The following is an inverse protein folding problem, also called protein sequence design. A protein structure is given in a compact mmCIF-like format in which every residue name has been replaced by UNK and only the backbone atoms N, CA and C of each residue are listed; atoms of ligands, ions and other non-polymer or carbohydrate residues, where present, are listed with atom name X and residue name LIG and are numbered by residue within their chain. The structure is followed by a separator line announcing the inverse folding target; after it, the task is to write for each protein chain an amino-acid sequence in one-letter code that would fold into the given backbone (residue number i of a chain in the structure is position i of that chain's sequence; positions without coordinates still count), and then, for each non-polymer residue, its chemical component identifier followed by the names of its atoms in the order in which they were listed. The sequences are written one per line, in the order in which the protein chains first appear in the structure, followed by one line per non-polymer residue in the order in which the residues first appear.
data_IF_099596456688
#
_entry.id   IF_099596456688
#
_cell.length_a   1.000
_cell.length_b   1.000
_cell.length_c   1.000
_cell.angle_alpha   90.00
_cell.angle_beta   90.00
_cell.angle_gamma   90.00
#
_symmetry.space_group_name_H-M   'P 1'
#
loop_
_entity.id
_entity.type
_entity.pdbx_description
1 polymer ?
#
# COMPACT_ATOMS: atom_id res chain seq x y z
N UNK A 1 18.17 23.99 10.53
CA UNK A 1 17.62 23.37 9.38
C UNK A 1 17.84 21.93 9.69
N UNK A 2 17.03 20.68 9.47
CA UNK A 2 17.50 19.51 9.81
C UNK A 2 17.97 18.88 8.23
N UNK A 3 18.42 17.99 7.75
CA UNK A 3 19.05 17.25 6.51
C UNK A 3 18.04 16.21 6.30
N UNK A 4 17.73 16.05 5.06
CA UNK A 4 16.75 15.03 4.51
C UNK A 4 16.84 13.90 5.19
N UNK A 5 17.74 13.12 6.07
CA UNK A 5 17.78 12.14 6.48
C UNK A 5 17.36 12.15 8.19
N UNK A 6 17.98 13.58 9.09
CA UNK A 6 16.90 13.86 9.98
C UNK A 6 15.91 13.81 9.76
N UNK A 7 15.17 14.56 9.22
CA UNK A 7 13.59 14.90 8.86
C UNK A 7 13.29 13.61 8.98
N UNK A 8 13.72 12.08 8.00
CA UNK A 8 13.30 11.46 7.76
C UNK A 8 13.30 9.95 8.98
N UNK A 9 14.09 10.48 9.35
CA UNK A 9 14.40 9.93 11.06
C UNK A 9 13.22 10.18 12.07
N UNK A 10 13.18 11.32 11.88
CA UNK A 10 11.82 11.96 12.75
C UNK A 10 10.70 11.51 12.31
N UNK A 11 10.37 11.71 11.15
CA UNK A 11 9.01 11.25 10.21
C UNK A 11 8.26 9.65 11.01
N UNK A 12 9.60 9.07 10.76
CA UNK A 12 9.63 7.35 11.12
C UNK A 12 9.42 7.45 12.55
N UNK A 13 10.57 7.34 13.45
CA UNK A 13 10.20 7.60 14.97
C UNK A 13 9.52 8.02 15.21
N UNK A 14 8.68 9.02 15.59
CA UNK A 14 7.04 9.61 15.35
C UNK A 14 5.99 8.78 15.02
N UNK A 15 5.91 8.02 14.35
CA UNK A 15 5.25 6.85 13.64
C UNK A 15 5.55 5.66 14.35
N UNK A 16 6.36 5.21 14.63
CA UNK A 16 6.59 4.04 15.47
C UNK A 16 5.81 4.47 16.77
N UNK A 17 6.28 5.32 17.53
CA UNK A 17 5.96 5.51 18.80
C UNK A 17 4.46 5.86 19.15
N UNK A 18 3.76 6.46 17.88
CA UNK A 18 2.29 6.61 17.96
C UNK A 18 1.45 5.50 17.72
N UNK A 19 2.33 4.40 16.66
CA UNK A 19 1.80 2.97 16.40
C UNK A 19 1.86 2.06 17.40
N UNK A 20 3.50 2.21 18.35
CA UNK A 20 3.05 1.33 19.06
C UNK A 20 2.19 1.90 20.72
N UNK A 21 1.98 3.18 21.16
CA UNK A 21 1.37 3.83 22.59
C UNK A 21 -0.13 3.50 22.02
N UNK A 22 -0.56 3.38 20.35
CA UNK A 22 -1.78 3.49 20.75
C UNK A 22 -2.37 1.76 20.13
N UNK A 23 -1.92 0.88 19.53
CA UNK A 23 -1.82 -0.24 19.26
C UNK A 23 -0.87 -1.11 20.12
N UNK A 24 0.06 -1.02 20.20
CA UNK A 24 1.23 -1.84 20.66
C UNK A 24 0.91 -3.16 20.48
N UNK A 25 0.79 -4.06 20.73
CA UNK A 25 0.85 -6.02 20.19
C UNK A 25 -0.55 -6.33 19.68
N UNK A 26 -1.39 -5.57 19.24
CA UNK A 26 -2.65 -5.93 18.35
C UNK A 26 -1.97 -5.47 16.21
N UNK A 27 -0.76 -5.10 16.56
CA UNK A 27 -0.53 -4.94 15.14
C UNK A 27 0.67 -5.86 14.85
N UNK A 28 0.72 -6.30 13.70
CA UNK A 28 1.93 -7.53 13.20
C UNK A 28 2.92 -6.53 12.47
N UNK A 29 2.88 -5.70 11.99
CA UNK A 29 4.00 -4.80 11.13
C UNK A 29 3.21 -3.42 11.32
N UNK A 30 4.09 -2.22 11.43
CA UNK A 30 3.96 -0.72 9.95
C UNK A 30 4.52 -0.60 9.17
N UNK A 31 4.30 0.06 8.02
CA UNK A 31 5.13 0.68 6.84
C UNK A 31 4.73 1.84 6.33
N UNK A 32 5.49 2.73 6.01
CA UNK A 32 4.92 4.13 5.02
C UNK A 32 4.81 4.02 3.57
N UNK A 33 4.15 4.05 3.13
CA UNK A 33 4.05 4.50 1.67
C UNK A 33 4.28 5.43 0.92
N UNK A 34 4.17 5.63 -0.65
CA UNK A 34 3.43 7.23 -1.00
C UNK A 34 4.50 7.53 -1.43
N UNK A 35 4.36 8.62 -1.39
CA UNK A 35 5.27 10.35 -2.40
C UNK A 35 6.27 10.05 -1.32
N UNK A 36 6.83 10.15 -0.02
CA UNK A 36 7.80 10.94 0.34
C UNK A 36 8.36 10.17 1.24
N UNK A 37 8.59 8.49 0.93
CA UNK A 37 9.23 7.67 0.91
C UNK A 37 10.47 7.89 -0.17
N UNK A 38 9.57 7.84 -1.18
CA UNK A 38 10.47 7.81 -2.69
C UNK A 38 11.01 9.11 -2.98
N UNK A 39 11.13 9.90 -2.06
CA UNK A 39 12.15 11.78 -2.33
C UNK A 39 10.91 12.55 -3.56
N UNK A 40 9.10 12.49 -3.28
CA UNK A 40 8.90 13.16 -4.48
C UNK A 40 7.42 13.98 -3.22
N UNK A 41 7.81 13.80 -2.37
CA UNK A 41 6.69 14.62 -1.19
C UNK A 41 6.97 16.06 -0.95
N UNK A 42 6.10 16.61 -1.22
CA UNK A 42 5.75 17.70 -1.34
C UNK A 42 5.56 18.38 -0.04
N UNK A 43 6.15 19.50 1.16
CA UNK A 43 5.65 20.18 1.90
C UNK A 43 4.45 20.95 1.16
N UNK A 44 3.10 20.84 2.46
CA UNK A 44 1.65 22.22 2.08
C UNK A 44 1.34 21.27 1.01
N UNK A 45 1.47 19.69 0.31
CA UNK A 45 1.05 19.32 -0.81
C UNK A 45 0.83 17.58 -0.44
N UNK A 46 1.83 17.13 -0.21
CA UNK A 46 2.10 15.93 -0.08
C UNK A 46 1.56 14.87 1.52
N UNK A 47 0.76 14.25 1.50
CA UNK A 47 0.57 13.66 3.16
C UNK A 47 1.61 12.66 3.16
N UNK A 48 1.83 12.37 4.53
CA UNK A 48 3.01 11.19 4.99
C UNK A 48 2.65 10.32 5.49
N UNK A 49 2.09 9.25 3.93
CA UNK A 49 1.44 8.01 4.13
C UNK A 49 2.13 7.14 5.10
N UNK A 50 0.95 6.62 5.73
CA UNK A 50 1.45 5.06 7.51
C UNK A 50 0.40 4.35 6.49
N UNK A 51 0.48 2.72 7.01
CA UNK A 51 -0.23 1.56 6.79
C UNK A 51 0.01 0.65 8.23
N UNK A 52 -0.87 0.18 9.15
CA UNK A 52 -0.86 0.09 10.37
C UNK A 52 -1.65 -1.43 9.81
N UNK A 53 -0.76 -2.86 9.76
CA UNK A 53 -1.18 -4.12 9.78
C UNK A 53 -1.75 -4.84 11.13
N UNK A 54 -2.79 -4.98 10.96
CA UNK A 54 -3.31 -5.68 12.32
C UNK A 54 -3.12 -6.85 12.16
N UNK A 55 -2.86 -7.57 13.27
CA UNK A 55 -3.14 -9.07 13.47
C UNK A 55 -4.66 -9.20 13.01
N UNK A 56 -5.26 -10.24 12.46
CA UNK A 56 -6.30 -11.25 11.98
C UNK A 56 -7.20 -10.88 13.72
N UNK A 57 -6.38 -11.31 14.55
CA UNK A 57 -7.48 -11.19 16.06
C UNK A 57 -7.73 -10.28 16.38
N UNK A 58 -8.07 -9.02 16.13
CA UNK A 58 -8.38 -7.31 15.98
C UNK A 58 -9.71 -7.65 16.01
N UNK A 59 -10.40 -8.45 15.20
CA UNK A 59 -12.00 -8.08 15.20
C UNK A 59 -12.40 -8.85 16.25
N UNK A 60 -12.10 -9.12 17.09
CA UNK A 60 -12.21 -9.56 18.58
C UNK A 60 -12.04 -8.94 19.56
N UNK A 61 -11.53 -7.46 19.28
CA UNK A 61 -10.91 -6.35 20.18
C UNK A 61 -12.07 -5.62 20.38
N UNK A 62 -12.59 -4.73 21.64
CA UNK A 62 -13.88 -4.50 22.02
C UNK A 62 -13.82 -3.22 21.10
N UNK A 63 -15.04 -3.36 20.05
CA UNK A 63 -14.46 -1.91 19.52
C UNK A 63 -14.61 -0.81 19.88
N UNK A 64 -15.74 -0.22 21.00
CA UNK A 64 -15.09 1.23 21.61
C UNK A 64 -13.62 1.53 21.59
N UNK A 65 -12.82 0.28 22.72
CA UNK A 65 -11.35 0.44 22.89
C UNK A 65 -10.54 0.79 21.55
N UNK A 66 -11.20 0.02 20.70
CA UNK A 66 -10.73 0.41 19.03
C UNK A 66 -10.75 1.38 18.23
N UNK A 67 -11.78 2.13 18.15
CA UNK A 67 -12.01 3.64 18.46
C UNK A 67 -11.46 4.52 19.15
N UNK A 68 -11.22 4.65 20.18
CA UNK A 68 -10.41 5.46 21.21
C UNK A 68 -8.99 5.59 20.37
N UNK A 69 -8.14 4.24 20.34
CA UNK A 69 -7.16 3.79 19.86
C UNK A 69 -6.91 4.52 18.07
N UNK A 70 -8.07 4.41 17.76
CA UNK A 70 -8.20 4.87 16.60
C UNK A 70 -7.84 6.32 16.50
N UNK A 71 -8.62 7.29 17.17
CA UNK A 71 -9.11 8.85 16.88
C UNK A 71 -7.69 9.16 17.74
N UNK A 72 -6.98 8.80 18.66
CA UNK A 72 -5.57 9.27 19.27
C UNK A 72 -4.59 8.88 18.84
N UNK A 73 -4.50 8.18 17.53
CA UNK A 73 -3.99 7.62 16.37
C UNK A 73 -4.07 8.93 15.45
N UNK A 74 -5.05 9.17 14.88
CA UNK A 74 -5.43 10.07 14.20
C UNK A 74 -5.04 11.32 14.50
N UNK A 75 -5.01 11.51 15.45
CA UNK A 75 -4.88 13.34 16.31
C UNK A 75 -3.38 13.31 16.16
N UNK A 76 -2.29 12.26 16.23
CA UNK A 76 -0.95 12.06 16.66
C UNK A 76 -0.70 12.25 15.20
N UNK A 77 -1.33 11.85 13.97
CA UNK A 77 -1.12 11.66 12.61
C UNK A 77 -1.26 13.09 11.87
N UNK A 78 -2.36 13.94 12.06
CA UNK A 78 -2.48 15.03 12.20
C UNK A 78 -1.41 16.45 12.80
N UNK A 79 -1.24 16.15 14.34
CA UNK A 79 0.14 16.92 14.74
C UNK A 79 1.51 16.88 14.06
N UNK A 80 1.48 15.35 13.44
CA UNK A 80 3.00 15.25 12.69
C UNK A 80 2.83 16.24 11.08
N UNK A 81 1.38 15.56 10.80
CA UNK A 81 1.70 16.74 9.30
C UNK A 81 1.96 18.10 9.96
N UNK A 82 1.14 18.90 10.69
CA UNK A 82 1.22 20.41 10.77
C UNK A 82 2.57 20.67 11.11
N UNK A 83 3.15 20.16 12.41
CA UNK A 83 4.86 20.29 12.49
C UNK A 83 5.93 20.15 11.63
N UNK A 84 5.41 19.02 10.83
CA UNK A 84 6.25 18.48 9.56
C UNK A 84 6.06 19.86 8.37
N UNK A 85 5.14 20.15 8.41
CA UNK A 85 4.10 21.48 7.22
C UNK A 85 4.09 20.42 6.31
N UNK A 86 3.19 18.95 6.37
CA UNK A 86 2.62 18.52 5.09
C UNK A 86 1.09 18.48 4.90
N UNK A 87 0.41 17.89 4.35
CA UNK A 87 -0.58 18.07 4.22
C UNK A 87 -1.45 16.87 4.47
N UNK A 88 -2.46 16.38 5.60
CA UNK A 88 -3.10 14.89 5.76
C UNK A 88 -3.57 14.76 4.32
N UNK A 89 -3.92 13.19 4.58
CA UNK A 89 -5.04 12.65 3.88
C UNK A 89 -6.14 12.57 5.12
N UNK A 90 -7.33 13.51 5.09
CA UNK A 90 -7.95 13.87 5.93
C UNK A 90 -9.19 12.90 5.76
N UNK A 91 -9.26 12.02 4.26
CA UNK A 91 -10.10 11.33 3.67
C UNK A 91 -9.99 9.74 4.67
N UNK A 92 -8.66 9.54 4.45
CA UNK A 92 -8.33 8.01 4.99
C UNK A 92 -6.82 8.53 5.23
N UNK A 93 -7.78 8.83 7.20
CA UNK A 93 -6.22 9.44 8.30
C UNK A 93 -5.28 7.68 8.53
N UNK A 94 -4.18 7.79 7.77
CA UNK A 94 -3.58 6.90 7.59
C UNK A 94 -4.63 5.28 7.23
N UNK A 95 -3.84 4.07 7.18
CA UNK A 95 -4.69 2.89 6.61
C UNK A 95 -4.40 2.26 7.75
N UNK A 96 -5.57 1.18 7.93
CA UNK A 96 -6.04 0.18 8.73
C UNK A 96 -6.17 -1.12 7.78
N UNK A 97 -5.38 -2.11 7.94
CA UNK A 97 -5.43 -3.54 7.45
C UNK A 97 -5.16 -4.68 8.29
N UNK A 98 -6.34 -5.56 7.65
CA UNK A 98 -5.92 -7.08 8.94
C UNK A 98 -4.87 -7.80 7.60
N UNK A 99 -4.31 -8.66 8.08
CA UNK A 99 -3.44 -9.44 7.73
C UNK A 99 -4.04 -10.40 6.75
N UNK A 100 -5.41 -10.83 7.18
CA UNK A 100 -6.26 -11.44 5.93
C UNK A 100 -6.80 -10.77 4.82
N UNK A 101 -6.99 -9.24 5.22
CA UNK A 101 -7.33 -8.62 3.88
C UNK A 101 -6.00 -8.37 3.53
N UNK A 102 -5.06 -7.89 3.76
CA UNK A 102 -3.57 -8.01 3.16
C UNK A 102 -3.58 -9.56 2.10
N UNK A 103 -4.03 -10.36 3.05
CA UNK A 103 -3.23 -11.40 1.72
C UNK A 103 -4.29 -11.56 0.84
N UNK A 104 -5.39 -11.26 1.04
CA UNK A 104 -6.65 -11.31 0.19
C UNK A 104 -6.05 -10.36 -0.87
N UNK A 105 -5.85 -8.77 -0.53
CA UNK A 105 -5.02 -8.29 -1.72
C UNK A 105 -3.93 -8.86 -2.71
N UNK A 106 -2.76 -9.09 -1.65
CA UNK A 106 -1.79 -9.74 -2.65
C UNK A 106 -2.22 -11.28 -3.29
N UNK A 107 -3.08 -12.01 -3.18
CA UNK A 107 -4.14 -12.96 -3.94
C UNK A 107 -4.62 -12.57 -4.97
N UNK A 108 -5.02 -10.94 -5.35
CA UNK A 108 -5.56 -10.46 -6.39
C UNK A 108 -6.69 -10.21 -6.62
N UNK A 109 -7.26 -10.07 -4.90
CA UNK A 109 -8.66 -9.11 -4.84
C UNK A 109 -8.96 -8.35 -5.66
N UNK A 110 -7.89 -7.00 -5.55
CA UNK A 110 -7.58 -6.06 -6.27
C UNK A 110 -7.67 -5.88 -8.07
N UNK A 111 -8.03 -6.69 -8.35
CA UNK A 111 -8.30 -6.98 -9.67
C UNK A 111 -9.79 -6.81 -10.11
N UNK A 112 -9.77 -6.02 -11.27
CA UNK A 112 -11.15 -6.32 -12.10
C UNK A 112 -11.02 -7.29 -13.16
N UNK A 113 -12.43 -7.78 -14.02
CA UNK A 113 -12.63 -9.00 -14.26
C UNK A 113 -13.17 -8.51 -16.01
N UNK A 114 -12.89 -8.59 -16.85
CA UNK A 114 -13.27 -7.89 -18.21
C UNK A 114 -14.49 -8.87 -18.54
N UNK A 115 -15.75 -9.17 -19.24
CA UNK A 115 -16.31 -9.99 -19.79
C UNK A 115 -15.71 -10.91 -20.51
N UNK A 116 -14.11 -10.57 -21.27
CA UNK A 116 -13.13 -11.56 -21.80
C UNK A 116 -12.75 -12.33 -20.64
N UNK A 117 -12.70 -12.49 -19.86
CA UNK A 117 -12.24 -12.91 -18.40
C UNK A 117 -10.36 -12.58 -18.46
N UNK A 118 -10.27 -11.18 -18.85
CA UNK A 118 -8.94 -10.95 -18.49
C UNK A 118 -8.91 -9.83 -17.38
N UNK A 119 -7.65 -10.06 -16.99
CA UNK A 119 -7.38 -9.21 -15.50
C UNK A 119 -7.11 -7.46 -16.07
N UNK A 120 -7.50 -6.77 -15.35
CA UNK A 120 -7.24 -5.56 -15.66
C UNK A 120 -7.56 -4.16 -14.46
N UNK A 121 -6.93 -3.31 -14.13
CA UNK A 121 -6.92 -2.24 -13.19
C UNK A 121 -7.92 -0.95 -13.73
N UNK A 122 -9.03 -0.73 -13.27
CA UNK A 122 -9.29 0.74 -13.37
C UNK A 122 -8.45 1.87 -13.07
N UNK A 123 -8.81 3.00 -13.44
CA UNK A 123 -7.96 4.31 -13.27
C UNK A 123 -8.33 4.60 -11.66
N UNK A 124 -7.10 4.94 -11.11
CA UNK A 124 -7.26 5.71 -9.85
C UNK A 124 -8.09 6.85 -9.41
N UNK A 125 -8.69 6.81 -8.81
CA UNK A 125 -9.38 8.68 -7.60
C UNK A 125 -10.06 7.93 -6.81
N UNK A 126 -10.41 9.38 -6.31
CA UNK A 126 -11.11 9.63 -4.98
C UNK A 126 -12.31 8.97 -5.27
N UNK A 127 -12.94 9.14 -6.36
CA UNK A 127 -14.56 8.76 -6.68
C UNK A 127 -14.43 7.21 -7.13
N UNK A 128 -13.57 6.72 -7.30
CA UNK A 128 -13.39 5.13 -8.16
C UNK A 128 -13.05 4.48 -6.33
N UNK A 129 -11.95 5.01 -5.46
CA UNK A 129 -12.25 4.27 -4.27
C UNK A 129 -13.69 4.61 -2.93
N UNK A 130 -14.29 5.44 -3.04
CA UNK A 130 -15.12 6.42 -2.43
C UNK A 130 -16.65 5.44 -2.88
N UNK A 131 -16.88 5.01 -3.84
CA UNK A 131 -17.78 4.41 -4.17
C UNK A 131 -17.78 2.88 -4.17
N UNK A 132 -17.02 2.12 -3.62
CA UNK A 132 -16.78 1.13 -3.20
C UNK A 132 -15.50 0.30 -2.55
N UNK A 133 -15.97 -0.15 -1.01
CA UNK A 133 -14.79 -0.45 -0.13
C UNK A 133 -13.81 -1.43 -1.08
N UNK A 134 -14.21 -2.81 -1.61
CA UNK A 134 -13.70 -4.07 -2.35
C UNK A 134 -12.50 -2.91 -3.38
N UNK A 135 -12.81 -1.54 -3.48
CA UNK A 135 -11.81 -0.99 -4.36
C UNK A 135 -10.52 -0.78 -3.50
N UNK A 136 -10.57 -1.01 -1.98
CA UNK A 136 -9.33 -0.37 -1.38
C UNK A 136 -8.38 -1.62 -1.72
N UNK A 137 -8.59 -3.01 -2.05
CA UNK A 137 -8.05 -3.58 -1.76
C UNK A 137 -6.83 -3.51 -3.46
N UNK A 138 -7.34 -3.25 -4.45
CA UNK A 138 -5.95 -2.43 -5.13
C UNK A 138 -5.36 -1.27 -4.92
N UNK A 139 -5.58 -0.86 -3.65
CA UNK A 139 -4.38 0.43 -3.14
C UNK A 139 -3.53 -0.58 -2.13
N UNK A 140 -3.96 -1.36 -1.69
CA UNK A 140 -3.02 -2.40 -0.55
C UNK A 140 -2.36 -3.20 -1.31
N UNK A 141 -2.83 -3.77 -2.53
CA UNK A 141 -1.43 -4.52 -3.45
C UNK A 141 -0.60 -3.30 -3.64
N UNK A 142 -1.00 -2.53 -4.28
CA UNK A 142 0.47 -1.41 -4.43
C UNK A 142 1.23 -1.06 -2.89
N UNK A 143 0.40 -0.48 -2.02
CA UNK A 143 1.10 -0.94 -0.62
C UNK A 143 1.88 -2.02 -0.18
N UNK A 144 1.14 -3.31 -0.57
CA UNK A 144 2.23 -4.39 -0.39
C UNK A 144 3.72 -4.28 -0.84
N UNK A 145 3.41 -3.89 -1.99
CA UNK A 145 4.80 -3.92 -2.42
C UNK A 145 5.56 -2.92 -2.72
N UNK A 146 4.79 -1.56 -2.67
CA UNK A 146 5.35 -0.21 -2.63
C UNK A 146 5.53 -0.04 -1.49
N UNK A 147 6.29 -0.46 -0.24
CA UNK A 147 6.57 0.42 1.15
C UNK A 147 8.16 0.63 1.29
N UNK A 148 8.30 0.74 2.71
CA UNK A 148 9.01 0.59 3.54
C UNK A 148 8.53 0.84 5.24
N UNK A 149 9.25 -0.55 5.17
CA UNK A 149 8.78 -1.52 6.40
C UNK A 149 9.74 -0.23 7.67
N UNK A 150 8.49 0.27 8.94
CA UNK A 150 8.49 1.07 10.00
C UNK A 150 9.14 0.01 11.09
N UNK A 151 8.24 -0.50 11.63
CA UNK A 151 7.99 -1.31 13.32
C UNK A 151 7.56 -3.05 13.23
N UNK A 152 7.49 -3.51 14.33
CA UNK A 152 6.83 -5.08 14.34
C UNK A 152 7.59 -6.10 13.38
N UNK A 153 6.93 -7.37 12.98
CA UNK A 153 7.19 -8.31 12.33
C UNK A 153 8.04 -7.79 11.26
N UNK A 154 9.70 -8.19 11.25
CA UNK A 154 10.00 -7.48 10.02
C UNK A 154 10.42 -8.76 8.93
N UNK A 155 10.14 -9.81 9.22
CA UNK A 155 10.25 -10.80 8.34
C UNK A 155 8.72 -10.96 8.05
N UNK A 156 7.68 -10.77 8.51
CA UNK A 156 6.05 -11.17 7.94
C UNK A 156 6.34 -10.18 6.82
N UNK A 157 7.14 -8.81 7.04
CA UNK A 157 6.84 -7.58 6.12
C UNK A 157 7.73 -7.97 5.26
N UNK A 158 8.66 -8.57 4.95
CA UNK A 158 9.81 -8.91 3.79
C UNK A 158 8.91 -10.56 2.88
N UNK A 159 8.33 -10.67 3.35
CA UNK A 159 7.56 -12.06 2.88
C UNK A 159 6.61 -11.73 2.19
N UNK A 160 5.62 -10.75 2.75
CA UNK A 160 4.43 -10.14 2.06
C UNK A 160 4.86 -9.17 1.51
N UNK A 161 6.11 -8.44 1.35
CA UNK A 161 6.63 -7.35 0.24
C UNK A 161 7.00 -8.12 -0.96
N UNK A 162 7.74 -9.17 -1.04
CA UNK A 162 7.84 -10.39 -2.27
C UNK A 162 6.58 -10.62 -2.74
N UNK A 163 5.72 -11.18 -2.48
CA UNK A 163 4.64 -11.56 -2.43
C UNK A 163 3.66 -10.87 -3.53
N UNK A 164 3.62 -9.45 -2.70
CA UNK A 164 3.18 -8.27 -3.68
C UNK A 164 3.60 -7.91 -4.72
N UNK A 165 4.90 -7.60 -4.89
CA UNK A 165 5.72 -7.82 -6.36
C UNK A 165 5.79 -9.30 -7.20
N UNK A 166 5.30 -10.25 -6.38
CA UNK A 166 5.63 -11.65 -7.16
C UNK A 166 4.14 -11.43 -7.86
N UNK A 167 3.18 -10.62 -7.56
CA UNK A 167 1.64 -10.68 -8.14
C UNK A 167 1.15 -9.54 -8.78
N UNK A 168 2.36 -8.39 -8.97
CA UNK A 168 2.02 -7.15 -9.40
C UNK A 168 2.93 -7.52 -10.88
N UNK A 169 4.16 -8.17 -10.93
CA UNK A 169 5.10 -8.76 -11.78
C UNK A 169 4.31 -9.69 -12.40
N UNK A 170 3.94 -10.64 -11.90
CA UNK A 170 2.58 -11.54 -12.98
C UNK A 170 2.20 -10.60 -14.31
N UNK A 171 1.34 -9.68 -13.37
CA UNK A 171 0.18 -8.76 -13.81
C UNK A 171 0.74 -7.97 -14.70
N UNK A 172 2.03 -7.45 -14.39
CA UNK A 172 2.24 -6.60 -15.83
C UNK A 172 3.00 -7.29 -17.08
N UNK A 173 3.81 -8.31 -17.24
CA UNK A 173 4.48 -9.30 -17.70
C UNK A 173 3.45 -10.36 -18.65
N UNK A 174 2.16 -10.42 -18.07
CA UNK A 174 1.38 -11.11 -19.00
C UNK A 174 0.97 -10.11 -20.30
N UNK A 175 1.08 -8.94 -20.40
CA UNK A 175 0.31 -8.06 -21.64
C UNK A 175 1.46 -7.85 -22.46
N UNK A 176 3.42 -7.98 -21.41
CA UNK A 176 4.38 -8.03 -22.25
C UNK A 176 4.12 -8.28 -23.90
N UNK A 177 5.02 -8.34 -25.14
CA UNK A 177 5.21 -8.85 -26.61
C UNK A 177 6.18 -9.76 -26.20
N UNK A 178 6.07 -10.65 -27.31
CA UNK A 178 7.15 -11.27 -27.25
C UNK A 178 9.06 -10.84 -26.99
N UNK A 179 8.73 -9.83 -27.57
CA UNK A 179 10.43 -9.40 -26.89
C UNK A 179 10.39 -9.55 -25.57
N UNK A 180 12.11 -9.42 -25.60
CA UNK A 180 12.83 -9.29 -24.46
C UNK A 180 12.68 -8.11 -23.50
N UNK A 181 12.47 -8.16 -22.20
CA UNK A 181 12.73 -6.91 -21.84
C UNK A 181 13.37 -7.00 -21.01
N UNK A 182 13.94 -5.75 -19.77
CA UNK A 182 14.84 -5.55 -18.89
C UNK A 182 13.53 -4.88 -17.83
N UNK A 183 14.49 -4.74 -16.71
CA UNK A 183 14.29 -3.99 -15.42
C UNK A 183 13.43 -2.44 -15.76
N UNK A 184 14.00 -1.94 -16.50
CA UNK A 184 13.52 -0.75 -17.00
C UNK A 184 12.17 -0.84 -17.42
N UNK A 185 12.36 -1.86 -18.47
CA UNK A 185 10.89 -2.10 -18.97
C UNK A 185 9.48 -1.91 -18.24
N UNK A 186 10.30 -3.26 -16.97
CA UNK A 186 9.37 -3.13 -15.73
C UNK A 186 8.83 -1.95 -15.18
N UNK A 187 9.54 -1.17 -14.37
CA UNK A 187 9.39 -0.08 -14.20
C UNK A 187 8.18 1.24 -14.91
N UNK A 188 8.23 0.82 -16.26
CA UNK A 188 7.74 1.71 -16.78
C UNK A 188 6.54 1.70 -16.92
N UNK A 189 6.05 -0.04 -16.90
CA UNK A 189 4.83 -0.71 -17.16
C UNK A 189 3.84 -0.44 -15.52
N UNK A 190 4.68 0.24 -14.31
CA UNK A 190 4.04 0.32 -13.58
C UNK A 190 3.05 1.60 -13.03
N UNK A 191 3.91 2.46 -14.17
CA UNK A 191 2.62 3.66 -14.05
C UNK A 191 0.83 3.71 -13.86
N UNK A 192 0.44 2.39 -14.06
CA UNK A 192 -0.73 1.45 -14.10
C UNK A 192 -0.74 1.46 -12.65
N UNK A 193 0.21 1.43 -11.50
CA UNK A 193 -0.22 1.06 -10.45
C UNK A 193 0.15 2.13 -9.40
N UNK A 194 0.03 3.47 -10.32
CA UNK A 194 0.15 5.05 -9.97
C UNK A 194 1.76 5.42 -9.45
N UNK A 195 2.70 4.69 -9.88
CA UNK A 195 3.91 5.29 -9.72
C UNK A 195 3.96 6.40 -10.86
N UNK A 196 4.16 7.62 -9.80
CA UNK A 196 4.36 8.44 -10.61
C UNK A 196 6.10 8.81 -11.00
N UNK A 197 6.51 9.80 -12.07
CA UNK A 197 7.80 10.31 -12.39
C UNK A 197 8.35 11.30 -11.54
N UNK A 198 7.61 11.80 -10.69
CA UNK A 198 8.42 12.35 -9.32
C UNK A 198 8.83 11.64 -8.08
N UNK A 199 8.80 10.20 -8.21
CA UNK A 199 9.37 9.43 -7.39
C UNK A 199 11.02 9.00 -7.84
N UNK A 200 11.68 9.68 -7.16
CA UNK A 200 13.36 9.98 -7.91
C UNK A 200 14.46 8.65 -7.37
N UNK A 201 13.92 8.50 -6.30
CA UNK A 201 14.35 7.06 -5.54
C UNK A 201 13.58 5.89 -5.86
N UNK A 202 12.69 5.72 -6.17
CA UNK A 202 11.37 4.16 -6.53
C UNK A 202 12.23 3.43 -7.32
N UNK A 203 13.21 3.73 -8.43
CA UNK A 203 13.83 2.54 -9.09
C UNK A 203 14.88 2.04 -7.95
N UNK A 204 15.50 2.89 -7.86
CA UNK A 204 17.00 2.89 -6.48
C UNK A 204 16.05 1.80 -5.45
N UNK A 205 15.25 2.20 -4.57
CA UNK A 205 14.58 1.40 -3.55
C UNK A 205 14.10 0.14 -3.68
N UNK A 206 13.41 0.04 -4.52
CA UNK A 206 12.48 -1.26 -5.11
C UNK A 206 13.06 -1.92 -5.92
N UNK A 207 14.53 -1.28 -6.84
CA UNK A 207 14.65 -2.39 -7.45
C UNK A 207 15.75 -3.75 -6.70
N UNK A 208 16.40 -4.10 -5.49
CA UNK A 208 16.69 -5.57 -4.82
C UNK A 208 15.36 -6.16 -4.35
N UNK A 209 14.23 -5.59 -4.31
CA UNK A 209 13.01 -6.28 -4.35
C UNK A 209 12.18 -6.91 -5.36
N UNK A 210 12.42 -6.15 -6.20
CA UNK A 210 11.75 -6.54 -7.74
C UNK A 210 12.92 -7.76 -8.20
N UNK A 211 14.22 -7.93 -8.22
CA UNK A 211 15.49 -8.50 -8.84
C UNK A 211 15.24 -9.78 -7.82
N UNK A 212 14.68 -10.18 -6.13
CA UNK A 212 14.21 -11.33 -5.72
C UNK A 212 12.81 -11.63 -6.11
N UNK A 213 11.88 -11.02 -6.43
CA UNK A 213 10.57 -11.47 -6.73
C UNK A 213 11.11 -11.72 -8.49
N UNK A 214 12.02 -11.67 -9.13
CA UNK A 214 12.19 -11.99 -10.33
C UNK A 214 12.54 -13.54 -10.33
N UNK A 215 13.87 -13.46 -9.79
CA UNK A 215 13.88 -15.05 -9.24
C UNK A 215 13.12 -15.71 -8.36
N UNK A 216 12.46 -15.38 -8.24
CA UNK A 216 11.37 -16.37 -7.40
C UNK A 216 10.20 -16.58 -8.76
N UNK A 217 9.95 -16.32 -9.13
CA UNK A 217 9.53 -16.41 -10.20
C UNK A 217 9.58 -16.95 -11.57
N UNK A 218 11.32 -16.59 -11.76
CA UNK A 218 12.21 -18.03 -12.70
C UNK A 218 12.16 -19.33 -12.01
N UNK A 219 12.50 -19.40 -10.80
CA UNK A 219 12.09 -20.65 -9.90
C UNK A 219 10.29 -21.30 -10.02
N UNK A 220 9.91 -20.40 -10.15
CA UNK A 220 8.51 -20.80 -10.39
C UNK A 220 8.30 -21.22 -11.77
N UNK A 221 9.00 -20.93 -12.89
CA UNK A 221 8.68 -21.09 -14.31
C UNK A 221 7.81 -20.05 -15.01
N UNK A 222 7.52 -19.00 -14.45
CA UNK A 222 6.69 -17.79 -14.82
C UNK A 222 7.71 -16.79 -15.99
N UNK A 223 8.69 -17.13 -15.56
CA UNK A 223 9.70 -16.33 -16.80
C UNK A 223 10.81 -16.99 -17.12
N UNK A 224 11.92 -16.68 -17.93
CA UNK A 224 13.05 -17.40 -18.29
C UNK A 224 14.16 -16.03 -17.89
N UNK A 225 15.77 -16.04 -17.01
CA UNK A 225 16.41 -15.02 -17.25
C UNK A 225 17.30 -15.47 -18.50
N UNK A 226 17.42 -14.82 -18.91
CA UNK A 226 18.54 -14.82 -19.59
C UNK A 226 19.83 -13.36 -19.38
N UNK A 227 20.88 -14.68 -18.75
CA UNK A 227 22.19 -13.69 -18.29
C UNK A 227 22.03 -12.97 -17.29
N UNK A 228 20.72 -13.21 -16.52
CA UNK A 228 20.73 -12.30 -15.81
C UNK A 228 20.32 -10.80 -15.88
N UNK A 229 19.78 -10.31 -17.18
CA UNK A 229 19.36 -9.07 -17.68
C UNK A 229 18.32 -8.84 -18.35
N UNK A 230 18.14 -9.92 -19.30
CA UNK A 230 16.91 -10.04 -20.37
C UNK A 230 15.73 -10.74 -19.10
N UNK A 231 14.52 -10.72 -19.44
CA UNK A 231 13.38 -11.38 -18.77
C UNK A 231 12.68 -11.82 -20.05
N UNK A 232 12.35 -13.22 -20.06
CA UNK A 232 11.15 -13.46 -21.13
C UNK A 232 10.03 -14.35 -20.56
N UNK A 233 8.83 -13.75 -20.55
CA UNK A 233 7.78 -14.01 -19.82
C UNK A 233 7.41 -15.67 -20.40
N UNK A 234 7.25 -16.46 -19.43
CA UNK A 234 6.28 -17.74 -19.97
C UNK A 234 4.93 -17.22 -19.91
N UNK A 235 4.49 -17.06 -21.14
CA UNK A 235 3.43 -16.75 -21.84
C UNK A 235 2.36 -17.66 -21.70
N UNK A 236 2.31 -19.27 -21.47
CA UNK A 236 1.08 -19.45 -21.32
C UNK A 236 1.25 -19.68 -19.97
N UNK A 237 2.07 -19.48 -19.03
CA UNK A 237 1.87 -19.86 -17.64
C UNK A 237 1.09 -18.79 -17.14
N UNK A 238 1.36 -17.76 -17.55
CA UNK A 238 1.04 -16.15 -17.12
C UNK A 238 -0.17 -16.43 -17.40
N UNK A 239 -0.65 -16.74 -18.39
CA UNK A 239 -2.19 -16.82 -19.00
C UNK A 239 -2.93 -18.21 -18.11
N UNK A 240 -2.86 -18.90 -17.95
CA UNK A 240 -2.93 -19.69 -16.87
C UNK A 240 -3.34 -19.65 -15.80
N UNK A 241 -2.06 -18.62 -15.22
CA UNK A 241 -2.54 -17.70 -13.88
C UNK A 241 -3.80 -16.94 -14.07
N UNK A 242 -3.63 -16.16 -15.23
CA UNK A 242 -4.47 -14.62 -15.16
C UNK A 242 -6.66 -15.68 -15.37
N UNK A 243 -6.23 -16.59 -16.21
CA UNK A 243 -7.67 -17.50 -16.05
C UNK A 243 -8.44 -17.88 -14.39
N UNK A 244 -6.91 -18.49 -14.04
CA UNK A 244 -7.32 -18.68 -12.51
C UNK A 244 -7.84 -18.23 -11.64
N UNK A 245 -7.07 -17.12 -11.72
CA UNK A 245 -7.11 -15.46 -10.84
C UNK A 245 -8.57 -14.82 -11.12
N UNK A 246 -8.59 -14.99 -12.38
CA UNK A 246 -10.46 -14.14 -13.28
C UNK A 246 -11.19 -15.31 -12.62
N UNK A 247 -10.99 -16.30 -12.57
CA UNK A 247 -12.04 -17.21 -12.08
C UNK A 247 -12.10 -17.11 -10.71
N UNK A 248 -11.39 -17.05 -9.81
CA UNK A 248 -11.04 -16.73 -8.00
C UNK A 248 -11.95 -15.69 -7.72
N UNK A 249 -11.65 -14.80 -8.54
CA UNK A 249 -12.42 -13.28 -8.00
C UNK A 249 -13.77 -13.76 -8.25
N UNK A 250 -14.04 -13.62 -9.73
CA UNK A 250 -16.00 -14.31 -10.00
C UNK A 250 -16.55 -14.87 -9.21
N UNK A 251 -15.97 -16.19 -8.48
CA UNK A 251 -16.36 -16.84 -7.80
C UNK A 251 -16.32 -16.13 -6.27
N UNK A 252 -15.87 -15.13 -5.90
CA UNK A 252 -15.78 -14.86 -4.43
C UNK A 252 -14.94 -16.28 -3.63
N UNK A 253 -13.79 -16.92 -4.08
CA UNK A 253 -13.01 -17.65 -3.58
C UNK A 253 -11.82 -16.70 -3.00
N UNK A 254 -11.16 -15.70 -3.03
CA UNK A 254 -10.15 -14.76 -2.57
C UNK A 254 -11.05 -13.65 -1.35
N UNK A 255 -12.08 -13.85 -1.19
CA UNK A 255 -12.65 -13.19 -0.26
C UNK A 255 -13.30 -13.75 1.06
N UNK A 256 -11.99 -14.25 1.41
CA UNK A 256 -12.09 -14.92 3.00
C UNK A 256 -12.00 -13.96 4.48
N UNK A 257 -11.85 -12.67 4.21
CA UNK A 257 -11.51 -11.23 5.17
C UNK A 257 -12.44 -10.09 5.12
N UNK A 258 -13.12 -9.96 6.76
CA UNK A 258 -14.07 -8.87 6.55
C UNK A 258 -13.40 -7.53 6.91
N UNK A 259 -13.89 -6.59 6.44
CA UNK A 259 -13.49 -5.19 6.65
C UNK A 259 -12.94 -4.89 8.31
N UNK A 260 -12.03 -4.38 8.68
CA UNK A 260 -11.97 -3.69 10.27
C UNK A 260 -13.07 -2.63 9.60
N UNK A 261 -12.76 -1.61 9.18
CA UNK A 261 -14.06 -0.75 9.11
C UNK A 261 -14.80 -0.88 7.63
N UNK A 262 -15.99 -0.89 7.65
CA UNK A 262 -17.09 -0.57 6.91
C UNK A 262 -17.38 1.10 6.06
N UNK A 263 -17.88 1.14 5.47
CA UNK A 263 -17.80 2.47 4.57
C UNK A 263 -18.38 3.58 6.05
N UNK A 264 -19.40 3.17 6.90
CA UNK A 264 -19.90 4.28 7.49
C UNK A 264 -18.63 4.92 8.54
N UNK A 265 -18.09 3.96 8.91
CA UNK A 265 -17.43 3.99 10.04
C UNK A 265 -16.20 4.70 9.47
N UNK A 266 -15.48 4.57 8.17
CA UNK A 266 -14.93 5.10 7.34
C UNK A 266 -14.70 6.45 7.52
N UNK A 267 -16.51 7.32 6.73
CA UNK A 267 -16.98 8.26 6.95
C UNK A 267 -16.98 9.21 8.21
N UNK A 268 -16.97 8.18 9.20
CA UNK A 268 -17.37 9.13 10.72
C UNK A 268 -15.59 9.25 10.81
N UNK A 269 -14.76 8.66 10.25
CA UNK A 269 -13.23 8.70 11.09
C UNK A 269 -12.98 10.20 9.65
N UNK A 270 -13.45 9.80 8.82
CA UNK A 270 -12.85 11.09 7.48
C UNK A 270 -13.43 12.44 8.49
N UNK A 271 -14.20 12.24 8.73
CA UNK A 271 -15.03 13.34 9.44
C UNK A 271 -14.24 13.82 10.24
N UNK A 272 -14.12 13.22 11.50
CA UNK A 272 -13.38 13.46 12.76
C UNK A 272 -11.88 13.67 12.44
N UNK A 273 -11.61 13.18 11.57
CA UNK A 273 -9.95 13.73 11.00
C UNK A 273 -9.98 15.70 10.58
N UNK A 274 -11.05 15.62 9.65
CA UNK A 274 -11.39 16.86 8.61
C UNK A 274 -11.67 17.76 9.86
N UNK A 275 -12.19 17.71 10.57
CA UNK A 275 -13.25 18.61 11.79
C UNK A 275 -11.77 18.93 12.41
N UNK A 276 -10.96 18.32 13.37
CA UNK A 276 -9.78 18.35 13.76
C UNK A 276 -9.09 19.20 13.13
N UNK A 277 -8.26 18.88 11.82
CA UNK A 277 -7.14 19.42 11.21
C UNK A 277 -7.90 20.73 11.08
N UNK A 278 -8.93 21.28 10.84
CA UNK A 278 -9.57 22.81 10.68
C UNK A 278 -9.19 23.17 12.39
N UNK A 279 -9.34 22.43 13.11
CA UNK A 279 -8.77 22.50 15.01
C UNK A 279 -7.64 23.38 14.93
N UNK A 280 -6.22 22.42 14.67
CA UNK A 280 -5.77 22.62 14.32
C UNK A 280 -5.03 23.68 13.94
N UNK A 281 -5.41 23.77 12.27
CA UNK A 281 -4.90 24.88 11.65
C UNK A 281 -5.58 26.58 12.00
N UNK A 282 -6.43 26.36 12.57
CA UNK A 282 -7.11 27.63 13.75
C UNK A 282 -6.55 28.44 14.50
N UNK A 283 -5.96 27.46 15.81
CA UNK A 283 -5.24 27.87 16.92
C UNK A 283 -3.74 27.87 16.71
N UNK A 284 -3.16 27.30 15.33
CA UNK A 284 -1.85 28.21 14.67
C UNK A 284 -2.37 29.47 14.54
N UNK A 285 -2.92 29.87 13.59
CA UNK A 285 -3.07 31.27 13.63
C UNK A 285 -3.41 31.94 14.20
N UNK A 286 -3.72 32.09 15.36
CA UNK A 286 -4.10 32.14 16.63
C UNK A 286 -2.84 32.76 17.47
N UNK A 287 -1.67 32.29 17.43
CA UNK A 287 -0.70 32.42 17.65
C UNK A 287 0.49 33.14 17.06
N UNK A 288 0.22 33.91 15.72
CA UNK A 288 1.34 34.26 15.23
C UNK A 288 0.68 35.47 15.50
#
# INVERSE_FOLDING_TARGET
MLTRKEFEYLVESTYKNLAEECFGGLYSYCYQTGSFIYGGGTPGRSDLDITILFKNSIKYFPEREFEVRIKKFVLGYLDLHFKMGYMPDTTFPGEYVTEGMFADAIAGRGFHVSEDNKLYLPKASPEYYLADPERWFRAWLSQSAFCKFLTGDQDAFKKNKIKGWDTILKFVLKDVGSEQIDITDIFNLLRSFGVHKDYYNFVTIETPWVIESLDQLARLGFLIRDNGEQINPNKEKLKIWEKELARAISSRSIRDAEFIFDLNKTILMAKYASDTWIEIMSKSKSNQ
#
